data_IF_961895000501
#
_entry.id   IF_961895000501
#
_cell.length_a   1.000
_cell.length_b   1.000
_cell.length_c   1.000
_cell.angle_alpha   90.00
_cell.angle_beta   90.00
_cell.angle_gamma   90.00
#
_symmetry.space_group_name_H-M   'P 1'
#
loop_
_entity.id
_entity.type
_entity.pdbx_description
1 polymer ?
#
# COMPACT_ATOMS: atom_id res chain seq x y z
N UNK A 1 48.73 -0.70 -14.91
CA UNK A 1 47.72 0.69 -15.07
C UNK A 1 46.36 -0.02 -14.73
N UNK A 2 46.21 -0.64 -13.85
CA UNK A 2 45.41 -1.53 -13.39
C UNK A 2 44.39 -1.21 -11.81
N UNK A 3 44.98 -0.13 -10.85
CA UNK A 3 45.11 -0.97 -9.73
C UNK A 3 44.09 1.00 -9.23
N UNK A 4 42.62 1.08 -9.76
CA UNK A 4 42.56 2.13 -8.79
C UNK A 4 41.04 2.26 -9.40
N UNK A 5 40.03 1.05 -9.58
CA UNK A 5 38.41 1.14 -9.74
C UNK A 5 37.96 -0.03 -8.91
N UNK A 6 38.54 -0.25 -7.39
CA UNK A 6 37.95 -1.30 -6.30
C UNK A 6 37.59 -0.30 -5.19
N UNK A 7 37.54 0.45 -4.95
CA UNK A 7 37.29 0.93 -3.73
C UNK A 7 36.11 2.41 -3.58
N UNK A 8 34.83 2.52 -4.49
CA UNK A 8 34.02 3.10 -4.08
C UNK A 8 32.88 2.53 -4.26
N UNK A 9 32.52 1.42 -4.82
CA UNK A 9 31.48 0.39 -4.68
C UNK A 9 31.12 -0.66 -3.65
N UNK A 10 30.19 0.16 -2.41
CA UNK A 10 30.52 -0.81 -1.26
C UNK A 10 29.43 -0.39 -0.54
N UNK A 11 28.60 0.60 -0.82
CA UNK A 11 27.70 0.55 0.40
C UNK A 11 26.24 0.84 -0.04
N UNK A 12 25.88 1.25 -1.50
CA UNK A 12 25.14 2.17 -1.35
C UNK A 12 23.60 1.02 -2.02
N UNK A 13 23.64 -0.23 -3.00
CA UNK A 13 22.94 -0.63 -3.57
C UNK A 13 21.94 -1.85 -2.54
N UNK A 14 22.39 -2.08 -1.43
CA UNK A 14 21.67 -3.13 -1.02
C UNK A 14 20.40 -3.18 -0.35
N UNK A 15 19.78 -1.56 -0.38
CA UNK A 15 18.38 -1.25 -0.02
C UNK A 15 17.54 -1.20 -1.17
N UNK A 16 18.07 -0.61 -2.41
CA UNK A 16 17.23 -1.08 -3.69
C UNK A 16 16.42 -2.20 -3.88
N UNK A 17 17.44 -3.42 -4.01
CA UNK A 17 17.13 -4.30 -4.44
C UNK A 17 16.46 -5.42 -3.58
N UNK A 18 16.00 -5.24 -2.29
CA UNK A 18 14.72 -5.57 -1.52
C UNK A 18 13.65 -5.73 -1.55
N UNK A 19 13.59 -3.98 -1.98
CA UNK A 19 11.99 -3.91 -2.40
C UNK A 19 11.40 -4.13 -3.84
N UNK A 20 12.20 -4.47 -4.39
CA UNK A 20 11.82 -4.69 -6.07
C UNK A 20 11.81 -6.80 -5.32
N UNK A 21 12.31 -7.18 -5.22
CA UNK A 21 12.37 -8.42 -4.83
C UNK A 21 11.32 -9.13 -3.90
N UNK A 22 10.87 -8.31 -2.91
CA UNK A 22 9.42 -8.48 -2.29
C UNK A 22 8.48 -8.10 -3.10
N UNK A 23 8.25 -7.00 -4.10
CA UNK A 23 7.01 -7.16 -4.95
C UNK A 23 7.14 -7.98 -5.81
N UNK A 24 8.14 -8.52 -5.85
CA UNK A 24 7.99 -9.73 -7.37
C UNK A 24 7.30 -11.14 -6.60
N UNK A 25 7.93 -11.29 -5.49
CA UNK A 25 7.29 -12.76 -4.47
C UNK A 25 6.05 -12.66 -3.94
N UNK A 26 5.50 -11.35 -3.59
CA UNK A 26 4.58 -10.99 -3.19
C UNK A 26 3.55 -10.85 -4.08
N UNK A 27 3.68 -11.21 -5.52
CA UNK A 27 3.03 -10.84 -6.35
C UNK A 27 2.07 -12.42 -6.52
N UNK A 28 2.91 -13.14 -5.96
CA UNK A 28 1.90 -14.50 -6.44
C UNK A 28 0.70 -15.00 -5.20
N UNK A 29 0.39 -14.14 -5.54
CA UNK A 29 -1.48 -13.78 -4.32
C UNK A 29 -2.05 -14.10 -5.45
N UNK A 30 -2.10 -15.09 -6.78
CA UNK A 30 -2.94 -15.68 -7.99
C UNK A 30 -4.25 -15.79 -7.54
N UNK A 31 -5.01 -15.51 -6.60
CA UNK A 31 -6.49 -15.51 -5.99
C UNK A 31 -7.25 -14.37 -5.19
N UNK A 32 -6.42 -13.50 -5.00
CA UNK A 32 -6.94 -12.11 -4.84
C UNK A 32 -7.92 -11.85 -5.61
N UNK A 33 -9.35 -11.88 -5.49
CA UNK A 33 -10.46 -11.71 -6.29
C UNK A 33 -10.63 -10.17 -6.08
N UNK A 34 -10.38 -9.68 -7.40
CA UNK A 34 -10.12 -7.47 -7.39
C UNK A 34 -11.82 -7.78 -6.79
N UNK A 35 -11.81 -6.51 -5.47
CA UNK A 35 -12.31 -5.98 -5.05
C UNK A 35 -12.53 -4.49 -5.07
N UNK A 36 -13.43 -3.81 -4.68
CA UNK A 36 -13.76 -2.86 -4.90
C UNK A 36 -12.53 -2.19 -3.72
N UNK A 37 -11.78 -1.31 -4.18
CA UNK A 37 -11.31 -0.24 -3.65
C UNK A 37 -11.55 1.32 -3.51
N UNK A 38 -11.46 2.23 -2.04
CA UNK A 38 -12.23 3.10 -1.92
C UNK A 38 -10.84 4.27 -2.43
N UNK A 39 -9.75 3.36 -2.40
CA UNK A 39 -8.42 4.36 -2.73
C UNK A 39 -8.34 5.67 -1.85
N UNK A 40 -9.11 6.17 -1.24
CA UNK A 40 -9.34 7.48 -0.38
C UNK A 40 -9.90 6.93 1.30
N UNK A 41 -9.65 5.24 1.55
CA UNK A 41 -10.47 5.24 2.75
C UNK A 41 -10.00 6.04 4.07
N UNK A 42 -10.74 7.11 4.19
CA UNK A 42 -10.17 7.81 5.82
C UNK A 42 -11.63 7.40 6.86
N UNK A 43 -10.89 8.35 7.95
CA UNK A 43 -11.91 8.48 8.81
C UNK A 43 -12.94 10.11 8.86
N UNK A 44 -12.34 10.93 8.29
CA UNK A 44 -12.86 12.22 7.94
C UNK A 44 -13.88 11.77 6.48
N UNK A 45 -14.08 10.80 5.46
CA UNK A 45 -14.83 10.14 5.03
C UNK A 45 -15.31 8.92 5.23
N UNK A 46 -15.55 8.91 6.49
CA UNK A 46 -16.76 7.89 7.58
C UNK A 46 -17.88 9.00 7.93
N UNK A 47 -18.98 8.31 8.17
CA UNK A 47 -19.72 9.27 8.60
C UNK A 47 -20.23 8.02 10.35
N UNK A 48 -20.07 8.47 11.51
CA UNK A 48 -20.05 8.13 12.71
C UNK A 48 -21.67 7.97 13.04
N UNK A 49 -22.29 7.24 13.70
CA UNK A 49 -23.62 7.72 14.25
C UNK A 49 -23.25 8.40 15.48
N UNK A 50 -23.94 9.12 15.46
CA UNK A 50 -23.94 10.70 16.63
C UNK A 50 -24.50 9.98 18.04
N UNK A 51 -24.74 8.63 18.15
CA UNK A 51 -25.54 8.36 19.69
C UNK A 51 -24.30 7.17 19.64
N UNK A 52 -23.77 6.68 18.87
CA UNK A 52 -22.44 5.61 19.09
C UNK A 52 -21.46 5.92 18.15
N UNK A 53 -20.19 6.40 18.83
CA UNK A 53 -19.17 6.18 17.70
C UNK A 53 -18.79 5.75 17.28
N UNK A 54 -18.41 4.45 17.39
CA UNK A 54 -18.14 3.35 16.89
C UNK A 54 -18.73 2.63 16.23
N UNK A 55 -19.74 3.19 15.32
CA UNK A 55 -20.22 2.60 14.31
C UNK A 55 -20.07 3.64 12.78
N UNK A 56 -19.45 3.31 11.83
CA UNK A 56 -19.87 3.96 10.35
C UNK A 56 -20.82 3.85 10.05
N UNK A 57 -21.91 4.79 9.60
CA UNK A 57 -23.41 5.14 9.10
C UNK A 57 -23.03 5.15 7.35
N UNK A 58 -21.99 6.06 7.19
CA UNK A 58 -21.65 6.07 5.77
C UNK A 58 -20.31 6.00 5.07
N UNK A 59 -20.07 5.94 3.77
CA UNK A 59 -19.03 6.08 3.46
C UNK A 59 -19.00 6.94 1.91
N UNK A 60 -18.27 8.11 2.01
CA UNK A 60 -18.42 9.24 1.54
C UNK A 60 -17.15 9.35 0.37
N UNK A 61 -17.00 10.01 -0.72
CA UNK A 61 -16.00 10.51 -1.45
C UNK A 61 -15.78 9.25 -2.53
N UNK A 62 -16.21 8.62 -3.36
CA UNK A 62 -16.41 7.47 -3.84
C UNK A 62 -15.69 7.83 -5.54
N UNK A 63 -15.24 8.62 -5.59
CA UNK A 63 -14.75 9.38 -7.20
C UNK A 63 -13.24 8.68 -7.55
N UNK A 64 -12.65 7.52 -6.24
CA UNK A 64 -11.63 7.39 -6.55
C UNK A 64 -11.72 5.84 -6.96
N UNK A 65 -12.53 5.50 -7.00
CA UNK A 65 -12.95 3.59 -6.65
C UNK A 65 -12.60 3.05 -7.86
N UNK A 66 -11.86 1.80 -7.60
CA UNK A 66 -11.44 1.04 -8.37
C UNK A 66 -11.28 -0.09 -8.24
N UNK A 67 -10.79 -1.33 -9.04
CA UNK A 67 -10.65 -2.55 -8.50
C UNK A 67 -9.36 -3.20 -8.40
N UNK A 68 -9.36 -3.37 -7.19
CA UNK A 68 -8.06 -4.00 -6.90
C UNK A 68 -8.07 -4.93 -5.61
N UNK A 69 -6.50 -5.01 -4.64
CA UNK A 69 -6.05 -5.53 -3.67
C UNK A 69 -6.90 -5.06 -2.96
N UNK A 70 -7.77 -5.08 -1.62
CA UNK A 70 -8.72 -4.77 -0.68
C UNK A 70 -7.27 -4.25 0.49
N UNK A 71 -6.59 -4.83 0.28
CA UNK A 71 -5.23 -4.92 1.69
C UNK A 71 -4.74 -3.72 1.25
N UNK A 72 -4.81 -2.84 0.34
CA UNK A 72 -4.01 -1.95 -0.35
C UNK A 72 -4.76 -0.24 0.68
N UNK A 73 -6.01 -0.37 0.46
CA UNK A 73 -6.88 0.44 1.77
C UNK A 73 -6.50 0.24 2.81
N UNK A 74 -6.66 -1.00 3.42
CA UNK A 74 -6.12 -1.24 4.95
C UNK A 74 -4.28 -0.53 5.40
N UNK A 75 -3.85 -0.82 4.05
CA UNK A 75 -2.47 -0.25 4.70
C UNK A 75 -2.64 1.79 4.39
N UNK A 76 -3.56 1.97 3.57
CA UNK A 76 -3.92 3.93 3.92
C UNK A 76 -4.33 3.47 5.18
N UNK A 77 -5.28 3.04 5.91
CA UNK A 77 -6.15 3.26 6.86
C UNK A 77 -4.99 3.07 8.15
N UNK A 78 -4.21 2.40 8.03
CA UNK A 78 -3.17 2.25 9.51
C UNK A 78 -1.80 3.17 9.34
N UNK A 79 -1.32 4.05 8.85
CA UNK A 79 -0.78 5.14 7.91
C UNK A 79 -0.97 6.29 9.09
#
# INVERSE_FOLDING_TARGET
MEETLRSRCGRRTRRSYVRRAWATRSLDSRRAASRLRHNDLKLDTCMLNASDPDRVIAIFDWDMTTLGDPLIDLGTLLN
#
